data_IF_800411948320
#
_entry.id   IF_800411948320
#
_cell.length_a   1.000
_cell.length_b   1.000
_cell.length_c   1.000
_cell.angle_alpha   90.00
_cell.angle_beta   90.00
_cell.angle_gamma   90.00
#
_symmetry.space_group_name_H-M   'P 1'
#
loop_
_entity.id
_entity.type
_entity.pdbx_description
1 polymer ?
#
# COMPACT_ATOMS: atom_id res chain seq x y z
N UNK A 1 17.22 11.62 32.21
CA UNK A 1 16.80 11.35 30.96
C UNK A 1 15.41 10.43 31.00
N UNK A 2 14.45 11.23 31.36
CA UNK A 2 13.32 10.19 31.09
C UNK A 2 13.04 8.82 29.47
N UNK A 3 12.62 8.18 29.83
CA UNK A 3 12.83 6.64 29.22
C UNK A 3 11.19 6.93 28.50
N UNK A 4 10.98 8.01 27.49
CA UNK A 4 9.90 7.93 26.76
C UNK A 4 10.73 6.76 25.43
N UNK A 5 11.41 6.37 25.34
CA UNK A 5 12.24 5.11 23.98
C UNK A 5 11.98 3.59 24.39
N UNK A 6 11.01 3.43 25.68
CA UNK A 6 10.97 2.10 25.83
C UNK A 6 8.97 1.90 25.50
N UNK A 7 8.66 2.60 26.06
CA UNK A 7 6.78 1.81 25.65
C UNK A 7 6.40 2.36 24.04
N UNK A 8 6.56 3.83 23.90
CA UNK A 8 6.64 4.31 22.11
C UNK A 8 7.29 3.26 21.28
N UNK A 9 8.75 2.74 21.65
CA UNK A 9 9.64 1.76 20.52
C UNK A 9 9.20 0.99 20.43
N UNK A 10 8.87 0.25 21.16
CA UNK A 10 8.15 -1.48 21.38
C UNK A 10 6.49 -1.17 20.47
N UNK A 11 5.76 -0.21 20.78
CA UNK A 11 4.94 0.37 19.84
C UNK A 11 5.18 -0.24 18.41
N UNK A 12 5.91 1.24 18.05
CA UNK A 12 6.39 1.10 16.65
C UNK A 12 6.89 0.39 16.30
N UNK A 13 7.49 -0.66 16.58
CA UNK A 13 8.21 -2.37 16.27
C UNK A 13 7.23 -3.48 15.71
N UNK A 14 6.61 -3.38 17.19
CA UNK A 14 5.46 -3.87 17.30
C UNK A 14 4.29 -3.82 15.52
N UNK A 15 4.09 -2.29 15.58
CA UNK A 15 2.98 -2.30 14.33
C UNK A 15 3.43 -2.58 13.13
N UNK A 16 4.96 -2.43 13.10
CA UNK A 16 5.51 -2.39 11.46
C UNK A 16 5.85 -3.47 11.02
N UNK A 17 5.59 -4.79 12.05
CA UNK A 17 5.58 -6.13 12.45
C UNK A 17 3.95 -6.89 11.78
N UNK A 18 3.26 -6.29 12.44
CA UNK A 18 1.92 -6.38 12.18
C UNK A 18 1.62 -5.93 10.70
N UNK A 19 2.36 -4.76 10.25
CA UNK A 19 1.87 -4.30 8.64
C UNK A 19 2.45 -4.66 7.89
N UNK A 20 3.67 -5.28 7.68
CA UNK A 20 4.42 -6.28 7.38
C UNK A 20 3.99 -7.60 6.92
N UNK A 21 3.41 -8.00 8.31
CA UNK A 21 2.48 -9.52 8.21
C UNK A 21 1.47 -9.17 7.14
N UNK A 22 0.66 -8.64 7.46
CA UNK A 22 -0.77 -8.18 7.29
C UNK A 22 -0.55 -8.45 5.61
N UNK A 23 0.11 -7.03 5.07
CA UNK A 23 1.30 -6.70 3.70
C UNK A 23 1.40 -7.86 2.79
N UNK A 24 2.07 -8.81 3.22
CA UNK A 24 2.24 -10.17 2.93
C UNK A 24 1.20 -11.01 2.94
N UNK A 25 0.27 -11.11 3.40
CA UNK A 25 -0.86 -11.94 3.39
C UNK A 25 -1.70 -11.16 2.12
N UNK A 26 -1.71 -9.97 2.33
CA UNK A 26 -2.42 -9.37 0.67
C UNK A 26 -1.76 -10.08 -0.39
N UNK A 27 -1.13 -9.25 -0.53
CA UNK A 27 -0.08 -9.59 -1.67
C UNK A 27 -0.09 -10.74 -2.37
N UNK A 28 0.25 -11.88 -0.97
CA UNK A 28 -0.08 -12.88 -1.62
C UNK A 28 -1.77 -13.37 -2.32
N UNK A 29 -2.31 -13.35 -1.65
CA UNK A 29 -4.11 -13.47 -1.96
C UNK A 29 -4.32 -12.68 -3.13
N UNK A 30 -3.66 -11.38 -3.10
CA UNK A 30 -3.90 -10.55 -4.57
C UNK A 30 -2.85 -11.11 -5.68
N UNK A 31 -1.83 -11.82 -5.42
CA UNK A 31 -0.73 -12.23 -6.66
C UNK A 31 -1.68 -13.76 -6.92
N UNK A 32 -2.80 -14.61 -6.08
CA UNK A 32 -3.03 -15.76 -6.43
C UNK A 32 -4.32 -15.25 -7.51
N UNK A 33 -4.96 -14.33 -7.10
CA UNK A 33 -6.31 -13.68 -7.72
C UNK A 33 -5.73 -13.11 -9.05
N UNK A 34 -5.08 -12.61 -9.20
CA UNK A 34 -3.99 -11.87 -10.42
C UNK A 34 -3.34 -13.06 -11.33
N UNK A 35 -3.05 -14.16 -11.40
CA UNK A 35 -2.73 -15.12 -11.64
C UNK A 35 -3.32 -15.22 -13.07
N UNK A 36 -4.50 -15.43 -13.08
CA UNK A 36 -5.46 -15.08 -14.18
C UNK A 36 -5.36 -13.97 -15.56
N UNK A 37 -4.68 -12.74 -15.11
CA UNK A 37 -4.63 -11.68 -15.69
C UNK A 37 -3.28 -11.23 -15.29
N UNK A 38 -2.50 -11.23 -16.30
CA UNK A 38 -1.27 -11.39 -16.56
C UNK A 38 -0.55 -10.11 -16.26
N UNK A 39 -1.30 -9.13 -16.65
CA UNK A 39 -0.76 -7.61 -16.20
C UNK A 39 -0.61 -7.20 -14.38
N UNK A 40 -1.23 -7.68 -13.74
CA UNK A 40 -1.36 -7.38 -12.15
C UNK A 40 -0.55 -7.98 -11.86
N UNK A 41 0.00 -9.22 -12.10
CA UNK A 41 0.79 -10.02 -11.47
C UNK A 41 2.41 -9.69 -10.63
N UNK A 42 3.42 -8.46 -11.33
CA UNK A 42 4.23 -8.06 -11.22
C UNK A 42 4.20 -6.85 -10.26
N UNK A 43 2.98 -5.97 -9.66
CA UNK A 43 2.79 -5.47 -9.11
C UNK A 43 2.52 -5.80 -7.56
N UNK A 44 2.08 -7.12 -7.50
CA UNK A 44 1.30 -7.68 -6.35
C UNK A 44 2.93 -8.71 -5.96
N UNK A 45 3.66 -9.23 -7.00
CA UNK A 45 4.91 -9.48 -6.56
C UNK A 45 5.97 -8.29 -5.83
N UNK A 46 6.27 -7.21 -6.19
CA UNK A 46 7.16 -6.32 -5.94
C UNK A 46 6.38 -6.11 -4.50
N UNK A 47 5.15 -5.57 -4.04
CA UNK A 47 4.34 -5.45 -3.04
C UNK A 47 4.88 -6.07 -2.40
N UNK A 48 4.75 -7.69 -2.17
CA UNK A 48 5.38 -8.89 -1.95
C UNK A 48 6.96 -8.88 -0.98
N UNK A 49 7.96 -8.53 -2.18
CA UNK A 49 8.80 -8.12 -1.54
C UNK A 49 9.24 -7.14 -1.12
N UNK A 50 8.70 -6.16 -1.08
CA UNK A 50 8.76 -4.88 -0.38
C UNK A 50 8.24 -4.90 1.50
N UNK A 51 6.93 -5.82 1.20
CA UNK A 51 6.85 -6.25 2.81
C UNK A 51 7.37 -7.27 3.29
N UNK A 52 8.36 -8.35 2.53
CA UNK A 52 9.06 -9.11 3.18
C UNK A 52 10.61 -8.20 3.54
N UNK A 53 10.91 -7.39 2.67
CA UNK A 53 12.01 -6.61 3.50
C UNK A 53 11.61 -5.63 4.81
N UNK A 54 10.45 -5.21 4.52
CA UNK A 54 9.87 -4.50 5.89
C UNK A 54 9.99 -5.85 7.43
N UNK A 55 10.02 -6.50 7.15
CA UNK A 55 9.47 -8.15 8.33
C UNK A 55 11.25 -7.86 8.36
N UNK A 56 12.17 -8.26 7.65
CA UNK A 56 13.31 -8.63 7.45
C UNK A 56 13.73 -7.71 8.41
N UNK A 57 14.01 -6.55 7.86
CA UNK A 57 14.27 -4.83 8.57
C UNK A 57 14.58 -4.68 10.06
N UNK A 58 12.71 -5.15 10.46
CA UNK A 58 11.95 -5.05 11.39
C UNK A 58 12.66 -5.96 12.08
N UNK A 59 12.95 -7.55 11.57
CA UNK A 59 13.43 -8.30 12.90
C UNK A 59 14.92 -8.06 12.90
N UNK A 60 15.53 -7.84 11.91
CA UNK A 60 17.05 -7.49 12.05
C UNK A 60 17.59 -5.67 12.32
N UNK A 61 16.39 -4.96 12.58
CA UNK A 61 16.60 -3.60 13.25
C UNK A 61 17.61 -2.86 12.40
N UNK A 62 17.51 -3.18 10.77
CA UNK A 62 18.47 -2.84 10.21
C UNK A 62 17.60 -1.71 9.24
N UNK A 63 17.79 -0.46 9.58
CA UNK A 63 17.46 0.69 8.56
C UNK A 63 17.24 0.77 7.12
N UNK A 64 18.03 0.57 6.92
CA UNK A 64 18.84 -0.20 5.07
C UNK A 64 17.75 -1.24 4.40
N UNK A 65 16.91 -1.57 5.05
CA UNK A 65 16.21 -2.69 4.44
C UNK A 65 14.75 -2.16 4.42
N UNK A 66 14.42 -0.76 5.34
CA UNK A 66 13.33 0.03 4.50
C UNK A 66 13.13 0.99 3.78
N UNK A 67 14.08 1.74 3.60
CA UNK A 67 14.51 2.18 2.87
C UNK A 67 14.06 1.96 1.32
N UNK A 68 14.46 0.73 0.32
CA UNK A 68 13.43 0.48 -0.77
C UNK A 68 11.65 0.19 -0.34
N UNK A 69 11.35 -0.28 0.79
CA UNK A 69 10.06 -0.27 1.27
C UNK A 69 9.23 1.15 0.93
N UNK A 70 9.86 2.14 1.58
CA UNK A 70 9.83 3.63 1.55
C UNK A 70 9.34 4.06 0.35
N UNK A 71 10.24 3.34 -0.82
CA UNK A 71 10.49 4.08 -1.91
C UNK A 71 9.01 3.59 -2.72
N UNK A 72 9.05 2.37 -3.08
CA UNK A 72 8.31 1.91 -3.76
C UNK A 72 7.00 1.37 -3.27
N UNK A 73 6.56 1.97 -1.56
CA UNK A 73 5.17 2.27 -1.14
C UNK A 73 4.54 3.94 -1.05
N UNK A 74 5.81 4.64 -1.41
CA UNK A 74 5.40 6.50 -2.01
C UNK A 74 4.83 6.27 -3.32
N UNK A 75 5.83 5.52 -4.08
CA UNK A 75 5.56 5.20 -5.55
C UNK A 75 4.02 4.58 -5.86
N UNK A 76 3.99 3.79 -5.44
CA UNK A 76 2.16 2.89 -5.05
C UNK A 76 1.22 3.96 -4.95
N UNK A 77 1.53 4.84 -3.69
CA UNK A 77 0.87 5.90 -3.15
C UNK A 77 0.12 6.35 -4.31
N UNK A 78 1.13 6.91 -5.38
CA UNK A 78 1.00 7.95 -6.37
C UNK A 78 0.17 7.45 -7.35
N UNK A 79 0.62 6.23 -8.03
CA UNK A 79 -0.17 4.99 -8.97
C UNK A 79 -1.70 5.17 -7.89
N UNK A 80 -1.87 4.88 -7.01
CA UNK A 80 -2.98 4.63 -6.84
C UNK A 80 -4.14 5.54 -6.49
N UNK A 81 -3.28 6.87 -6.69
CA UNK A 81 -4.16 8.06 -6.60
C UNK A 81 -4.81 8.55 -8.08
N UNK A 82 -3.72 8.26 -8.86
CA UNK A 82 -3.85 8.55 -10.49
C UNK A 82 -4.92 7.81 -10.66
N UNK A 83 -4.97 6.19 -9.99
CA UNK A 83 -5.77 5.53 -10.54
C UNK A 83 -7.43 5.79 -10.02
N UNK A 84 -7.22 6.09 -9.16
CA UNK A 84 -8.46 6.59 -8.02
C UNK A 84 -9.15 8.10 -8.57
N UNK A 85 -8.33 8.89 -9.14
CA UNK A 85 -8.86 9.62 -9.75
C UNK A 85 -9.38 9.63 -11.34
N UNK A 86 -8.67 8.76 -12.10
CA UNK A 86 -8.84 8.28 -13.15
C UNK A 86 -10.47 7.79 -13.57
N UNK A 87 -10.49 6.33 -12.20
CA UNK A 87 -12.10 6.53 -12.38
C UNK A 87 -12.98 6.78 -11.89
N UNK A 88 -12.95 8.02 -10.72
CA UNK A 88 -13.74 9.01 -10.60
C UNK A 88 -14.32 9.85 -12.07
N UNK A 89 -13.12 10.25 -12.62
CA UNK A 89 -13.70 11.17 -13.85
C UNK A 89 -14.30 9.95 -15.03
N UNK A 90 -13.95 9.12 -14.77
CA UNK A 90 -14.70 8.36 -16.06
C UNK A 90 -15.72 7.77 -15.40
N UNK A 91 -15.94 8.22 -14.41
CA UNK A 91 -17.54 7.79 -13.40
C UNK A 91 -18.10 8.93 -13.82
N UNK A 92 -17.61 10.04 -13.67
CA UNK A 92 -18.59 11.82 -14.19
C UNK A 92 -18.83 11.44 -15.49
N UNK A 93 -17.79 11.66 -16.36
CA UNK A 93 -17.89 12.11 -18.15
C UNK A 93 -18.60 10.50 -17.95
N UNK A 94 -19.09 9.22 -17.51
CA UNK A 94 -19.20 8.44 -18.29
C UNK A 94 -19.86 8.19 -19.76
N UNK A 95 -18.54 7.87 -20.70
CA UNK A 95 -18.41 8.17 -22.08
C UNK A 95 -19.55 7.07 -22.64
N UNK A 96 -20.11 7.63 -23.77
CA UNK A 96 -21.36 7.10 -24.12
C UNK A 96 -20.25 5.87 -25.09
N UNK A 97 -19.23 5.71 -25.57
CA UNK A 97 -18.88 4.81 -26.39
C UNK A 97 -18.44 3.53 -25.49
N UNK A 98 -18.48 4.06 -24.29
CA UNK A 98 -17.82 2.28 -23.95
C UNK A 98 -19.76 2.10 -23.43
N UNK A 99 -20.55 3.29 -22.71
CA UNK A 99 -21.93 2.88 -22.78
C UNK A 99 -22.94 1.73 -23.43
N UNK A 100 -22.57 2.23 -24.80
CA UNK A 100 -22.92 1.63 -26.05
C UNK A 100 -22.49 0.39 -26.16
N UNK A 101 -20.91 -0.06 -25.52
CA UNK A 101 -20.46 -1.27 -25.69
C UNK A 101 -21.12 -2.61 -24.56
N UNK A 102 -21.85 -1.72 -23.59
CA UNK A 102 -22.60 -2.59 -22.52
C UNK A 102 -24.33 -2.91 -22.38
N UNK A 103 -24.57 -1.75 -23.86
CA UNK A 103 -25.83 -2.57 -23.48
C UNK A 103 -26.27 -3.18 -24.57
N UNK A 104 -27.12 -3.99 -23.86
CA UNK A 104 -27.35 -5.33 -24.75
C UNK A 104 -28.42 -5.03 -25.09
N UNK A 105 -29.42 -6.07 -25.87
CA UNK A 105 -30.50 -6.51 -26.53
C UNK A 105 -31.43 -5.98 -25.56
N UNK A 106 -31.56 -6.21 -23.94
CA UNK A 106 -32.06 -6.67 -22.86
C UNK A 106 -32.27 -5.27 -22.20
N UNK A 107 -31.20 -4.26 -22.24
CA UNK A 107 -31.23 -3.25 -21.17
C UNK A 107 -31.13 -1.79 -21.30
N UNK A 108 -32.19 -1.35 -21.33
CA UNK A 108 -32.16 0.00 -21.89
C UNK A 108 -30.89 1.17 -21.50
N UNK A 109 -30.47 2.09 -21.94
CA UNK A 109 -29.57 2.98 -21.93
C UNK A 109 -28.76 3.51 -20.63
N UNK A 110 -30.04 3.74 -20.19
CA UNK A 110 -30.26 4.68 -18.84
C UNK A 110 -30.24 3.57 -17.45
N UNK A 111 -30.47 2.30 -18.36
CA UNK A 111 -29.91 0.92 -16.81
C UNK A 111 -28.53 1.20 -17.03
N UNK A 112 -28.03 0.96 -18.16
CA UNK A 112 -26.54 0.57 -18.51
C UNK A 112 -26.04 1.82 -17.82
N UNK A 113 -25.98 2.97 -17.64
CA UNK A 113 -25.29 3.98 -17.58
C UNK A 113 -25.48 4.16 -15.96
N UNK A 114 -26.58 3.91 -15.41
CA UNK A 114 -26.66 3.97 -13.82
C UNK A 114 -25.74 2.62 -13.19
N UNK A 115 -25.64 1.65 -13.88
CA UNK A 115 -25.11 0.61 -13.47
C UNK A 115 -23.42 0.64 -13.72
N UNK A 116 -23.24 1.60 -15.00
CA UNK A 116 -22.19 2.13 -15.19
C UNK A 116 -21.21 2.94 -14.31
N UNK A 117 -22.19 4.20 -13.68
CA UNK A 117 -21.66 4.50 -13.02
C UNK A 117 -21.51 4.10 -11.38
N UNK A 118 -22.14 3.27 -10.66
CA UNK A 118 -21.90 2.56 -9.60
C UNK A 118 -20.63 1.77 -9.49
N UNK A 119 -20.45 1.35 -10.79
CA UNK A 119 -19.46 0.39 -10.99
C UNK A 119 -18.48 1.04 -10.73
N UNK A 120 -18.12 2.38 -11.80
CA UNK A 120 -16.49 3.01 -11.35
C UNK A 120 -16.63 3.76 -9.79
N UNK A 121 -17.86 4.43 -9.56
CA UNK A 121 -17.79 4.49 -8.23
C UNK A 121 -17.30 3.95 -7.29
N UNK A 122 -17.77 2.77 -7.36
CA UNK A 122 -16.99 1.42 -6.17
C UNK A 122 -15.46 1.43 -6.08
N UNK A 123 -15.61 1.23 -8.20
CA UNK A 123 -13.81 1.04 -8.06
C UNK A 123 -13.23 2.17 -7.47
N UNK A 124 -13.29 3.50 -8.08
CA UNK A 124 -13.11 4.40 -7.11
C UNK A 124 -12.86 4.45 -5.53
N UNK A 125 -13.74 4.11 -5.24
CA UNK A 125 -14.04 3.80 -3.71
C UNK A 125 -12.57 3.49 -3.17
N UNK A 126 -12.66 1.51 -3.93
CA UNK A 126 -11.47 0.54 -3.22
C UNK A 126 -10.06 1.07 -3.56
N UNK A 127 -10.16 1.70 -4.82
CA UNK A 127 -8.67 2.22 -4.98
C UNK A 127 -8.35 3.60 -3.67
N UNK A 128 -9.27 4.61 -3.65
CA UNK A 128 -9.39 5.31 -2.00
C UNK A 128 -8.78 4.28 -1.10
N UNK A 129 -9.38 3.42 -0.94
CA UNK A 129 -9.01 2.57 0.61
C UNK A 129 -7.95 2.20 0.56
N UNK A 130 -7.44 1.74 -0.77
CA UNK A 130 -6.23 0.85 -0.66
C UNK A 130 -4.94 2.32 -0.57
N UNK A 131 -5.35 3.18 -1.07
CA UNK A 131 -4.32 4.45 -0.81
C UNK A 131 -4.31 4.67 0.88
N UNK A 132 -5.45 4.58 1.24
CA UNK A 132 -5.11 4.91 2.54
C UNK A 132 -4.62 3.96 3.51
N UNK A 133 -4.79 2.82 3.19
CA UNK A 133 -3.91 1.92 4.11
C UNK A 133 -2.78 1.67 3.48
N UNK A 134 -2.13 2.17 2.39
CA UNK A 134 -0.60 2.25 1.73
C UNK A 134 -0.17 4.02 2.20
N UNK A 135 -0.47 4.64 2.72
CA UNK A 135 0.06 5.88 3.44
C UNK A 135 0.43 5.27 5.21
N UNK A 136 -0.99 4.90 5.55
CA UNK A 136 -0.74 4.13 6.86
C UNK A 136 0.60 3.50 7.08
N UNK A 137 0.41 2.67 6.33
CA UNK A 137 1.90 1.25 6.03
C UNK A 137 3.20 2.61 5.85
N UNK A 138 3.25 3.42 4.78
CA UNK A 138 4.23 4.62 4.60
C UNK A 138 4.64 5.01 5.95
N UNK A 139 3.80 5.62 7.06
CA UNK A 139 4.08 6.37 7.98
C UNK A 139 4.44 5.21 9.09
N UNK A 140 3.88 3.79 9.00
CA UNK A 140 4.97 3.17 10.21
C UNK A 140 5.79 2.78 10.35
N UNK A 141 6.65 2.34 8.81
CA UNK A 141 7.49 2.24 8.34
C UNK A 141 8.86 3.47 8.55
N UNK A 142 8.24 4.66 7.99
CA UNK A 142 9.08 5.82 8.22
C UNK A 142 9.30 6.06 9.72
N UNK A 143 8.56 5.68 10.22
CA UNK A 143 8.77 5.69 11.76
C UNK A 143 9.48 5.06 12.58
N UNK A 144 9.51 3.85 11.69
CA UNK A 144 10.22 2.80 12.55
C UNK A 144 11.37 2.94 11.94
N UNK A 145 12.01 3.51 10.78
CA UNK A 145 12.98 3.53 10.21
C UNK A 145 13.82 4.85 11.20
N UNK A 146 13.17 5.61 11.54
CA UNK A 146 13.94 6.78 12.26
C UNK A 146 14.06 6.13 13.36
N UNK A 147 13.04 5.72 14.37
CA UNK A 147 12.99 4.62 15.39
C UNK A 147 14.78 3.98 15.40
N UNK A 148 15.26 3.26 14.40
CA UNK A 148 15.97 2.21 14.00
C UNK A 148 17.70 3.34 14.08
N UNK A 149 17.48 4.32 13.03
CA UNK A 149 18.67 5.34 12.95
C UNK A 149 19.25 5.46 14.57
N UNK A 150 18.20 6.15 15.23
CA UNK A 150 18.37 6.50 16.59
C UNK A 150 19.14 5.94 17.19
N UNK A 151 18.32 4.58 17.21
CA UNK A 151 18.79 3.18 18.36
C UNK A 151 20.31 2.99 17.40
N UNK A 152 20.43 2.50 16.44
CA UNK A 152 21.91 2.26 16.26
C UNK A 152 22.59 3.27 16.03
N UNK A 153 22.70 4.74 16.04
CA UNK A 153 23.74 5.90 16.58
C UNK A 153 23.58 5.96 18.17
N UNK A 154 22.96 5.15 19.26
CA UNK A 154 23.38 5.36 20.67
C UNK A 154 24.10 4.18 20.65
N UNK A 155 23.70 2.93 19.63
CA UNK A 155 24.79 1.85 20.51
C UNK A 155 26.32 1.91 19.55
N UNK A 156 26.72 2.86 18.45
CA UNK A 156 27.98 3.47 18.26
C UNK A 156 28.83 4.27 18.84
N UNK A 157 27.82 5.33 19.96
CA UNK A 157 27.94 5.95 20.67
C UNK A 157 28.44 5.17 22.32
N UNK A 158 27.50 4.30 22.41
CA UNK A 158 28.35 3.18 23.64
C UNK A 158 29.59 2.77 23.05
N UNK A 159 29.80 1.58 22.53
CA UNK A 159 30.89 1.41 21.66
C UNK A 159 32.23 2.17 21.60
N UNK A 160 31.84 3.42 21.36
CA UNK A 160 33.19 4.29 21.77
C UNK A 160 33.69 4.54 22.92
N UNK A 161 32.81 4.32 24.29
CA UNK A 161 33.40 4.56 25.06
C UNK A 161 34.18 3.67 26.00
N UNK A 162 34.12 2.61 25.08
CA UNK A 162 34.65 1.48 26.05
C UNK A 162 36.05 0.63 24.92
#
# INVERSE_FOLDING_TARGET
MVSETGCCGMHIRTCAKIVSVVGILVSIGSAFSTLFMWYYSPVALLMLLTYIFVFIGTRKENPSYLVPAEIILGINIAINFVIAIGFFVISLVAPQSIINKLVNKHTTQEDARKEFHVLYFLMAGVAAVASLYTIFAFTVIFKARKYFIKRAAKNYQASQRY
#
